data_IF_964758729163
#
_entry.id   IF_964758729163
#
_cell.length_a   1.000
_cell.length_b   1.000
_cell.length_c   1.000
_cell.angle_alpha   90.00
_cell.angle_beta   90.00
_cell.angle_gamma   90.00
#
_symmetry.space_group_name_H-M   'P 1'
#
loop_
_entity.id
_entity.type
_entity.pdbx_description
1 polymer ?
#
# COMPACT_ATOMS: atom_id res chain seq x y z
N UNK A 1 -37.60 -36.70 27.22
CA UNK A 1 -38.29 -36.06 25.56
C UNK A 1 -38.26 -34.66 25.74
N UNK A 2 -38.19 -34.10 26.66
CA UNK A 2 -38.13 -31.85 26.27
C UNK A 2 -36.66 -31.58 26.29
N UNK A 3 -35.35 -32.65 26.78
CA UNK A 3 -34.33 -31.47 26.84
C UNK A 3 -33.63 -32.28 25.19
N UNK A 4 -34.06 -33.63 24.71
CA UNK A 4 -33.24 -33.48 23.62
C UNK A 4 -33.49 -32.68 22.28
N UNK A 5 -34.74 -31.97 22.44
CA UNK A 5 -35.18 -30.94 21.72
C UNK A 5 -34.75 -29.64 21.72
N UNK A 6 -33.74 -29.11 23.53
CA UNK A 6 -33.31 -27.76 23.77
C UNK A 6 -32.17 -28.26 23.04
N UNK A 7 -31.52 -28.95 22.78
CA UNK A 7 -29.86 -29.25 22.84
C UNK A 7 -30.00 -29.56 21.11
N UNK A 8 -30.70 -30.08 20.69
CA UNK A 8 -30.78 -30.24 18.57
C UNK A 8 -31.13 -28.70 18.59
N UNK A 9 -31.55 -27.92 18.48
CA UNK A 9 -31.83 -26.64 18.39
C UNK A 9 -31.23 -25.61 18.55
N UNK A 10 -30.32 -25.63 19.52
CA UNK A 10 -28.82 -24.79 20.71
C UNK A 10 -28.31 -25.01 19.22
N UNK A 11 -28.01 -26.56 19.03
CA UNK A 11 -26.35 -27.15 17.91
C UNK A 11 -27.10 -26.51 16.40
N UNK A 12 -28.06 -26.35 15.83
CA UNK A 12 -28.45 -25.49 14.85
C UNK A 12 -28.53 -24.40 14.78
N UNK A 13 -28.53 -23.47 16.02
CA UNK A 13 -28.10 -22.08 15.96
C UNK A 13 -26.57 -21.73 15.83
N UNK A 14 -26.08 -22.64 16.64
CA UNK A 14 -24.43 -22.46 16.55
C UNK A 14 -23.69 -22.80 15.38
N UNK A 15 -24.24 -23.53 14.32
CA UNK A 15 -23.67 -23.86 13.08
C UNK A 15 -23.86 -22.89 12.21
N UNK A 16 -25.15 -22.14 12.09
CA UNK A 16 -25.49 -20.77 11.47
C UNK A 16 -24.58 -19.50 11.73
N UNK A 17 -24.27 -19.31 12.87
CA UNK A 17 -23.33 -18.16 12.92
C UNK A 17 -22.09 -18.74 12.29
N UNK A 18 -21.34 -19.84 12.05
CA UNK A 18 -20.21 -19.98 11.56
C UNK A 18 -20.19 -19.12 9.95
N UNK A 19 -20.64 -19.38 9.10
CA UNK A 19 -21.08 -19.39 7.38
C UNK A 19 -20.16 -17.65 7.44
N UNK A 20 -19.75 -16.77 8.42
CA UNK A 20 -19.53 -15.55 8.06
C UNK A 20 -18.02 -14.97 7.82
N UNK A 21 -17.11 -16.03 7.45
CA UNK A 21 -15.70 -16.05 6.87
C UNK A 21 -16.00 -14.49 5.88
N UNK A 22 -16.61 -13.52 6.16
CA UNK A 22 -15.91 -12.66 5.03
C UNK A 22 -14.47 -12.03 5.54
N UNK A 23 -13.68 -12.64 4.89
CA UNK A 23 -12.09 -12.93 4.66
C UNK A 23 -12.14 -11.37 3.95
N UNK A 24 -11.95 -10.86 4.89
CA UNK A 24 -11.87 -9.14 4.27
C UNK A 24 -10.15 -9.48 3.67
N UNK A 25 -9.94 -9.44 2.02
CA UNK A 25 -9.43 -9.37 1.05
C UNK A 25 -9.01 -7.26 1.55
N UNK A 26 -7.68 -7.96 2.13
CA UNK A 26 -6.61 -6.81 2.41
C UNK A 26 -6.81 -6.28 1.28
N UNK A 27 -7.58 -4.95 1.38
CA UNK A 27 -7.35 -4.19 -0.32
C UNK A 27 -5.81 -3.73 0.17
N UNK A 28 -5.34 -3.93 -0.66
CA UNK A 28 -3.37 -4.13 -1.11
C UNK A 28 -3.54 -2.33 -1.56
N UNK A 29 -3.50 -1.54 -0.83
CA UNK A 29 -3.27 0.17 -1.21
C UNK A 29 -1.86 -0.14 -2.08
N UNK A 30 -2.06 0.71 -3.26
CA UNK A 30 -0.95 0.87 -3.89
C UNK A 30 -0.91 2.45 -3.79
N UNK A 31 0.49 2.70 -3.58
CA UNK A 31 0.87 3.94 -3.43
C UNK A 31 0.50 4.65 -4.65
N UNK A 32 -0.11 5.52 -5.25
CA UNK A 32 -0.01 6.36 -6.46
C UNK A 32 0.28 7.83 -6.32
N UNK A 33 0.72 8.45 -7.57
CA UNK A 33 0.82 9.76 -7.25
C UNK A 33 0.01 10.31 -7.93
N UNK A 34 -0.67 11.97 -7.51
CA UNK A 34 -1.17 12.23 -8.30
C UNK A 34 -1.00 13.66 -7.86
N UNK A 35 -0.13 14.63 -7.25
CA UNK A 35 0.32 15.81 -7.43
C UNK A 35 2.19 15.84 -7.18
N UNK A 36 2.64 16.33 -8.21
CA UNK A 36 4.13 16.43 -8.27
C UNK A 36 4.82 17.38 -7.97
N UNK A 37 6.22 17.54 -7.66
CA UNK A 37 6.67 18.42 -6.90
C UNK A 37 7.72 18.32 -7.76
N UNK A 38 7.26 19.93 -8.60
CA UNK A 38 8.62 20.25 -10.03
C UNK A 38 9.81 20.99 -9.99
N UNK A 39 9.73 21.44 -8.03
CA UNK A 39 11.49 21.42 -7.81
C UNK A 39 12.45 20.25 -7.63
N UNK A 40 13.75 20.76 -7.99
CA UNK A 40 14.81 19.66 -7.46
C UNK A 40 14.73 20.03 -5.30
N UNK A 41 14.71 18.71 -5.12
CA UNK A 41 15.07 18.10 -4.07
C UNK A 41 16.40 18.05 -3.98
N UNK A 42 17.00 18.84 -2.70
CA UNK A 42 18.39 18.82 -2.42
C UNK A 42 18.82 17.39 -1.94
N UNK A 43 20.11 16.36 -2.45
CA UNK A 43 20.01 15.23 -2.27
C UNK A 43 20.33 14.99 -0.95
N UNK A 44 21.05 15.79 0.01
CA UNK A 44 20.86 15.70 1.83
C UNK A 44 19.71 15.71 2.07
N UNK A 45 18.44 16.02 1.51
CA UNK A 45 17.13 15.86 1.98
C UNK A 45 16.46 14.49 0.98
N UNK A 46 17.22 13.95 0.55
CA UNK A 46 16.84 12.85 0.16
C UNK A 46 16.83 11.38 0.86
N UNK A 47 16.26 10.91 1.77
CA UNK A 47 16.23 9.96 2.81
C UNK A 47 15.78 8.49 2.08
N UNK A 48 15.01 8.50 1.22
CA UNK A 48 14.78 6.99 0.23
C UNK A 48 13.85 7.68 -1.29
N UNK A 49 14.25 6.71 -2.02
CA UNK A 49 13.42 7.13 -3.40
C UNK A 49 12.71 5.70 -3.77
N UNK A 50 11.55 5.45 -4.40
CA UNK A 50 10.82 4.21 -4.63
C UNK A 50 10.29 4.78 -5.98
N UNK A 51 9.63 3.62 -6.59
CA UNK A 51 8.99 3.68 -7.81
C UNK A 51 7.67 3.63 -7.18
N UNK A 52 6.27 4.33 -7.64
CA UNK A 52 5.15 4.17 -7.17
C UNK A 52 4.79 2.49 -8.12
N UNK A 53 4.12 1.82 -7.86
CA UNK A 53 3.33 0.61 -8.02
C UNK A 53 2.92 0.66 -9.31
N UNK A 54 3.74 -0.01 -9.85
CA UNK A 54 2.91 0.11 -11.77
C UNK A 54 1.48 0.05 -12.17
N UNK A 55 0.53 -0.14 -11.45
CA UNK A 55 -1.09 0.20 -11.38
C UNK A 55 -1.65 1.12 -11.51
N UNK A 56 -0.39 1.91 -11.39
CA UNK A 56 -0.45 3.85 -11.10
C UNK A 56 -0.77 4.19 -12.65
N UNK A 57 -1.26 5.47 -13.07
CA UNK A 57 -1.55 5.58 -14.20
C UNK A 57 -0.43 6.56 -14.76
N UNK A 58 0.14 7.05 -13.98
CA UNK A 58 1.38 7.62 -14.27
C UNK A 58 2.69 6.74 -13.40
N UNK A 59 3.77 6.69 -14.16
CA UNK A 59 4.94 6.52 -13.51
C UNK A 59 6.03 7.76 -12.78
N UNK A 60 5.99 7.51 -11.28
CA UNK A 60 6.29 8.32 -10.79
C UNK A 60 7.65 7.73 -9.46
N UNK A 61 8.12 8.33 -9.10
CA UNK A 61 9.11 8.43 -7.53
C UNK A 61 8.28 8.56 -6.81
N UNK A 62 8.58 8.17 -5.17
CA UNK A 62 8.26 8.73 -4.11
C UNK A 62 9.65 9.00 -3.69
N UNK A 63 9.41 10.11 -2.82
CA UNK A 63 10.94 10.58 -2.77
C UNK A 63 10.64 10.79 -0.68
N UNK A 64 11.10 10.50 0.04
CA UNK A 64 10.99 10.49 1.07
C UNK A 64 12.22 11.41 1.96
N UNK A 65 11.37 12.32 2.47
CA UNK A 65 11.82 13.63 2.73
C UNK A 65 11.65 14.12 4.86
N UNK A 66 12.93 14.34 5.41
CA UNK A 66 12.26 15.18 6.60
C UNK A 66 11.49 15.40 6.61
N UNK A 67 10.68 16.75 5.44
CA UNK A 67 9.59 17.27 5.85
C UNK A 67 8.44 16.71 5.28
N UNK A 68 8.58 15.22 4.64
CA UNK A 68 7.16 14.34 3.89
C UNK A 68 7.68 14.14 2.89
N UNK A 69 6.71 13.24 2.00
CA UNK A 69 6.92 12.51 0.72
C UNK A 69 6.68 13.03 -0.44
N UNK A 70 7.61 13.34 -1.27
CA UNK A 70 7.27 14.26 -2.44
C UNK A 70 7.41 12.98 -4.00
N UNK A 71 5.95 13.80 -4.46
CA UNK A 71 6.32 12.94 -5.69
C UNK A 71 6.77 13.36 -6.93
N UNK A 72 7.95 12.47 -7.61
CA UNK A 72 8.52 13.20 -8.75
C UNK A 72 7.98 12.20 -10.01
N UNK A 73 8.03 12.90 -10.99
CA UNK A 73 7.39 11.90 -11.93
C UNK A 73 8.84 10.93 -12.95
N UNK A 74 8.73 10.15 -13.32
CA UNK A 74 10.10 9.65 -13.73
C UNK A 74 10.88 10.29 -15.18
N UNK A 75 9.84 11.25 -15.76
CA UNK A 75 10.57 11.70 -17.04
C UNK A 75 11.76 12.79 -16.45
N UNK A 76 11.70 12.81 -14.66
CA UNK A 76 12.65 13.54 -14.50
C UNK A 76 14.07 13.22 -14.40
N UNK A 77 15.13 13.54 -14.87
CA UNK A 77 16.55 13.46 -14.91
C UNK A 77 17.31 13.08 -13.90
N UNK A 78 16.79 14.07 -13.07
CA UNK A 78 17.95 14.21 -11.55
C UNK A 78 17.03 12.97 -10.77
N UNK A 79 15.95 12.19 -10.52
CA UNK A 79 15.36 11.59 -10.15
C UNK A 79 15.62 10.70 -10.36
N UNK A 80 15.73 9.89 -11.58
CA UNK A 80 15.99 8.69 -12.04
C UNK A 80 17.21 8.16 -11.85
N UNK A 81 18.47 9.32 -11.71
CA UNK A 81 19.69 9.38 -11.34
C UNK A 81 19.84 9.23 -9.94
N UNK A 82 18.88 9.52 -8.85
CA UNK A 82 19.48 9.40 -7.91
C UNK A 82 18.55 7.58 -6.89
N UNK A 83 17.64 7.65 -8.40
CA UNK A 83 17.06 5.71 -8.06
C UNK A 83 18.28 5.10 -8.65
N UNK A 84 18.83 5.06 -9.35
CA UNK A 84 19.94 4.21 -9.49
C UNK A 84 21.19 4.41 -8.59
N UNK A 85 21.53 5.41 -8.25
CA UNK A 85 22.35 5.48 -7.20
C UNK A 85 22.14 4.91 -5.75
N UNK A 86 20.68 4.83 -5.60
CA UNK A 86 20.24 4.32 -4.50
C UNK A 86 20.22 2.32 -4.72
N UNK A 87 19.55 2.23 -5.51
CA UNK A 87 19.57 1.00 -5.96
C UNK A 87 20.67 0.14 -6.18
N UNK A 88 22.42 0.94 -6.66
CA UNK A 88 23.36 0.45 -6.88
C UNK A 88 24.04 0.06 -5.11
N UNK A 89 23.79 0.73 -4.59
CA UNK A 89 23.96 0.12 -2.76
C UNK A 89 23.15 -0.39 -2.29
N UNK A 90 22.23 -0.99 -2.71
CA UNK A 90 21.60 -2.28 -2.07
C UNK A 90 21.87 -3.20 -2.78
#
# INVERSE_FOLDING_TARGET
MKTLSITAGLLLVLLAVHCCDASGKSVTRFVCCFKFFEKRIPKTHVLSISKTDSRCSTEAFVIKTPRGDYCVRQTVEWAQREFIKQRSRS
#
